data_IF_085241571662
#
_entry.id   IF_085241571662
#
_cell.length_a   1.000
_cell.length_b   1.000
_cell.length_c   1.000
_cell.angle_alpha   90.00
_cell.angle_beta   90.00
_cell.angle_gamma   90.00
#
_symmetry.space_group_name_H-M   'P 1'
#
loop_
_entity.id
_entity.type
_entity.pdbx_description
1 polymer ?
#
# COMPACT_ATOMS: atom_id res chain seq x y z
N UNK A 1 0.52 -21.03 -20.23
CA UNK A 1 0.38 -20.18 -19.23
C UNK A 1 1.50 -21.14 -18.14
N UNK A 2 2.02 -20.21 -17.49
CA UNK A 2 3.00 -21.13 -16.12
C UNK A 2 2.23 -21.62 -15.10
N UNK A 3 2.08 -22.95 -14.76
CA UNK A 3 0.81 -23.70 -13.78
C UNK A 3 0.85 -23.42 -12.90
N UNK A 4 2.10 -22.22 -11.92
CA UNK A 4 2.21 -21.50 -10.58
C UNK A 4 3.31 -22.33 -9.90
N UNK A 5 3.18 -23.78 -10.43
CA UNK A 5 3.92 -25.16 -8.95
C UNK A 5 5.09 -24.45 -8.96
N UNK A 6 6.10 -23.67 -9.84
CA UNK A 6 7.03 -22.78 -9.47
C UNK A 6 6.94 -22.06 -8.53
N UNK A 7 5.95 -21.27 -7.62
CA UNK A 7 5.80 -20.58 -6.93
C UNK A 7 6.04 -20.92 -5.62
N UNK A 8 6.56 -20.28 -4.76
CA UNK A 8 6.95 -20.63 -3.17
C UNK A 8 5.44 -20.47 -2.52
N UNK A 9 5.04 -21.91 -1.66
CA UNK A 9 3.94 -22.02 -1.33
C UNK A 9 3.37 -21.12 -0.20
N UNK A 10 3.86 -20.18 0.80
CA UNK A 10 3.54 -19.06 1.02
C UNK A 10 3.02 -17.88 -0.20
N UNK A 11 4.04 -17.46 -0.72
CA UNK A 11 3.25 -16.73 -2.15
C UNK A 11 2.25 -17.50 -2.69
N UNK A 12 1.96 -18.03 -2.76
CA UNK A 12 0.81 -18.93 -3.43
C UNK A 12 -0.35 -18.54 -2.47
N UNK A 13 -0.12 -19.66 -0.97
CA UNK A 13 -1.62 -18.83 -0.22
C UNK A 13 -1.77 -17.61 -0.12
N UNK A 14 -0.73 -16.39 -0.42
CA UNK A 14 -0.90 -15.02 -0.65
C UNK A 14 -1.78 -14.82 -1.42
N UNK A 15 -1.56 -15.11 -2.81
CA UNK A 15 -2.34 -14.84 -3.67
C UNK A 15 -3.84 -15.63 -3.04
N UNK A 16 -3.76 -16.25 -3.22
CA UNK A 16 -5.17 -17.06 -2.98
C UNK A 16 -6.03 -15.70 -2.11
N UNK A 17 -5.24 -15.47 -0.68
CA UNK A 17 -6.20 -14.53 0.06
C UNK A 17 -6.56 -13.22 -0.82
N UNK A 18 -5.51 -13.24 -1.97
CA UNK A 18 -5.71 -11.55 -2.29
C UNK A 18 -6.84 -12.05 -3.21
N UNK A 19 -6.69 -13.00 -4.07
CA UNK A 19 -7.60 -13.20 -5.28
C UNK A 19 -9.38 -13.24 -4.66
N UNK A 20 -9.15 -13.98 -3.52
CA UNK A 20 -10.73 -14.51 -2.63
C UNK A 20 -11.28 -13.16 -2.00
N UNK A 21 -10.08 -12.16 -1.45
CA UNK A 21 -10.44 -11.25 -1.04
C UNK A 21 -11.21 -9.88 -1.90
N UNK A 22 -10.36 -9.76 -3.57
CA UNK A 22 -10.78 -8.74 -4.34
C UNK A 22 -12.56 -9.41 -4.52
N UNK A 23 -12.13 -10.72 -5.18
CA UNK A 23 -13.45 -11.05 -5.64
C UNK A 23 -14.76 -10.93 -5.30
N UNK A 24 -14.54 -11.09 -3.66
CA UNK A 24 -16.04 -10.82 -2.16
C UNK A 24 -15.99 -9.12 -2.34
N UNK A 25 -15.10 -8.15 -2.80
CA UNK A 25 -15.00 -7.25 -2.69
C UNK A 25 -15.35 -6.01 -3.73
N UNK A 26 -15.04 -6.62 -5.06
CA UNK A 26 -15.00 -5.56 -6.34
C UNK A 26 -15.67 -6.85 -7.54
N UNK A 27 -16.72 -6.19 -8.01
CA UNK A 27 -17.19 -6.75 -9.44
C UNK A 27 -16.52 -6.30 -10.22
N UNK A 28 -15.16 -6.42 -10.66
CA UNK A 28 -14.37 -5.71 -11.89
C UNK A 28 -15.17 -5.26 -12.86
N UNK A 29 -16.07 -5.25 -13.31
CA UNK A 29 -16.41 -5.32 -14.45
C UNK A 29 -17.19 -3.52 -14.63
N UNK A 30 -18.24 -3.42 -12.98
CA UNK A 30 -18.84 -2.11 -12.63
C UNK A 30 -18.39 -1.75 -11.81
N UNK A 31 -16.91 -1.66 -11.69
CA UNK A 31 -16.11 -0.91 -10.56
C UNK A 31 -15.71 0.35 -10.73
N UNK A 32 -16.56 1.79 -10.46
CA UNK A 32 -15.32 3.24 -10.61
C UNK A 32 -14.00 2.59 -9.94
N UNK A 33 -13.19 3.99 -10.43
CA UNK A 33 -11.82 4.11 -9.88
C UNK A 33 -12.07 4.12 -8.27
N UNK A 34 -12.81 5.29 -7.78
CA UNK A 34 -12.52 5.58 -6.78
C UNK A 34 -13.16 4.47 -5.87
N UNK A 35 -14.27 3.86 -6.62
CA UNK A 35 -14.49 2.37 -5.21
C UNK A 35 -13.26 1.31 -5.57
N UNK A 36 -12.17 1.51 -6.68
CA UNK A 36 -11.36 0.73 -7.14
C UNK A 36 -10.18 0.97 -6.07
N UNK A 37 -10.18 2.19 -5.92
CA UNK A 37 -8.59 2.77 -4.35
C UNK A 37 -9.31 2.32 -3.77
N UNK A 38 -10.56 2.62 -2.89
CA UNK A 38 -11.40 2.14 -1.92
C UNK A 38 -11.12 0.57 -1.33
N UNK A 39 -11.43 -0.27 -2.15
CA UNK A 39 -11.23 -1.41 -2.30
C UNK A 39 -10.00 -1.98 -2.06
N UNK A 40 -8.75 -1.74 -2.81
CA UNK A 40 -7.83 -1.87 -2.88
C UNK A 40 -7.18 -1.57 -1.10
N UNK A 41 -7.25 0.14 -0.81
CA UNK A 41 -7.05 0.09 0.26
C UNK A 41 -7.24 -1.03 1.48
N UNK A 42 -8.62 -1.42 1.51
CA UNK A 42 -9.47 -2.61 2.26
C UNK A 42 -8.76 -3.86 2.18
N UNK A 43 -8.70 -4.37 0.87
CA UNK A 43 -7.41 -5.46 0.43
C UNK A 43 -6.62 -5.65 0.77
N UNK A 44 -5.85 -4.30 1.24
CA UNK A 44 -4.24 -4.06 1.69
C UNK A 44 -3.81 -4.00 3.15
N UNK A 45 -5.52 -3.18 3.78
CA UNK A 45 -5.21 -2.97 5.28
C UNK A 45 -4.54 -4.34 5.65
N UNK A 46 -4.88 -5.43 6.04
CA UNK A 46 -4.16 -6.43 6.99
C UNK A 46 -2.63 -6.31 6.79
N UNK A 47 -2.20 -5.96 5.64
CA UNK A 47 -0.96 -6.24 4.99
C UNK A 47 -0.03 -5.29 5.40
N UNK A 48 -0.55 -3.75 5.84
CA UNK A 48 0.27 -2.89 6.28
C UNK A 48 0.25 -3.12 8.25
N UNK A 49 0.24 -3.90 8.98
CA UNK A 49 0.42 -3.89 10.65
C UNK A 49 1.28 -4.86 10.65
N UNK A 50 1.48 -4.36 11.34
CA UNK A 50 2.99 -5.43 12.45
C UNK A 50 4.36 -4.69 11.79
N UNK A 51 4.29 -3.40 10.99
CA UNK A 51 5.61 -2.79 10.91
C UNK A 51 6.18 -1.82 12.17
N UNK A 52 7.39 -1.37 11.68
CA UNK A 52 8.19 -0.79 12.37
C UNK A 52 7.73 0.46 13.58
N UNK A 53 7.38 0.52 14.49
CA UNK A 53 6.56 1.96 15.69
C UNK A 53 7.94 2.74 15.30
N UNK A 54 7.57 3.74 14.48
CA UNK A 54 8.22 4.90 14.19
C UNK A 54 8.12 5.93 15.25
N UNK A 55 8.71 6.72 16.41
CA UNK A 55 8.95 7.52 17.42
C UNK A 55 8.34 8.65 17.00
N UNK A 56 8.39 9.37 16.04
CA UNK A 56 7.17 10.57 15.49
C UNK A 56 7.02 9.98 14.23
N UNK A 57 5.49 10.62 13.76
CA UNK A 57 5.22 10.87 12.74
C UNK A 57 4.45 11.83 12.07
N UNK A 58 4.54 12.97 11.28
CA UNK A 58 4.13 14.10 10.70
C UNK A 58 3.77 14.00 9.27
N UNK A 59 2.32 14.75 9.25
CA UNK A 59 1.62 15.08 8.41
C UNK A 59 2.00 16.52 7.74
N UNK A 60 2.51 17.08 6.45
CA UNK A 60 2.48 18.23 6.08
C UNK A 60 1.42 18.14 4.57
N UNK A 61 1.84 19.27 4.39
CA UNK A 61 1.34 19.75 2.73
C UNK A 61 2.40 20.57 2.56
N UNK A 62 2.76 20.35 0.88
CA UNK A 62 4.13 21.08 0.63
C UNK A 62 3.58 20.93 -0.75
N UNK A 63 5.11 22.48 -1.46
CA UNK A 63 4.82 22.98 -2.45
C UNK A 63 3.63 23.71 -3.02
N UNK A 64 3.65 23.95 -4.31
CA UNK A 64 2.55 24.70 -4.92
C UNK A 64 1.41 24.06 -4.80
N UNK A 65 1.58 22.94 -5.26
CA UNK A 65 -0.23 22.21 -5.44
C UNK A 65 -0.68 21.18 -4.39
N UNK A 66 -0.09 21.77 -2.65
CA UNK A 66 -0.31 21.57 -1.33
C UNK A 66 -0.32 19.72 -1.55
N UNK A 67 0.86 19.01 -2.35
CA UNK A 67 0.82 17.70 -1.99
C UNK A 67 0.89 17.62 -0.48
N UNK A 68 -0.01 16.08 -0.07
CA UNK A 68 0.38 15.80 1.02
C UNK A 68 1.80 15.18 1.63
N UNK A 69 2.64 15.01 2.06
CA UNK A 69 3.54 13.81 2.47
C UNK A 69 3.31 13.38 4.33
N UNK A 70 3.97 12.44 4.29
CA UNK A 70 4.21 11.68 5.73
C UNK A 70 5.75 11.79 6.06
N UNK A 71 6.35 12.13 7.16
CA UNK A 71 7.38 11.86 7.49
C UNK A 71 7.60 10.95 8.79
N UNK A 72 8.35 9.70 8.19
CA UNK A 72 8.39 9.47 9.48
C UNK A 72 10.29 9.32 10.38
N UNK A 73 10.22 9.67 11.36
CA UNK A 73 11.28 9.35 12.26
C UNK A 73 11.64 8.41 13.76
N UNK A 74 12.45 7.81 12.68
CA UNK A 74 12.62 6.03 13.47
C UNK A 74 13.35 6.95 15.08
N UNK A 75 14.34 7.68 14.43
CA UNK A 75 14.61 8.20 16.55
C UNK A 75 15.14 9.73 16.63
N UNK A 76 15.83 10.33 17.03
CA UNK A 76 16.23 11.23 17.70
C UNK A 76 17.58 12.33 16.69
N UNK A 77 17.83 11.65 15.50
CA UNK A 77 19.17 12.15 15.10
C UNK A 77 18.60 13.59 14.19
N UNK A 78 18.59 14.83 14.66
CA UNK A 78 18.53 15.77 14.21
C UNK A 78 18.83 16.04 12.25
N UNK A 79 19.93 15.18 12.12
CA UNK A 79 21.05 15.63 10.55
C UNK A 79 21.22 14.21 9.99
N UNK A 80 20.51 13.57 9.21
CA UNK A 80 20.44 12.43 8.86
C UNK A 80 20.03 12.46 7.61
N UNK A 81 20.30 11.17 6.27
CA UNK A 81 19.78 11.36 4.62
C UNK A 81 18.22 10.73 5.01
N UNK A 82 17.60 11.41 4.31
CA UNK A 82 16.22 11.32 4.00
C UNK A 82 16.62 9.81 3.00
N UNK A 83 15.27 9.23 3.11
CA UNK A 83 14.84 8.07 2.40
C UNK A 83 13.48 8.62 1.91
N UNK A 84 13.16 8.69 0.56
CA UNK A 84 12.01 9.03 0.12
C UNK A 84 11.44 8.09 -1.11
N UNK A 85 10.32 7.54 -0.13
CA UNK A 85 9.16 6.55 -0.88
C UNK A 85 8.27 7.25 -1.51
N UNK A 86 7.99 6.51 -2.87
CA UNK A 86 7.08 6.80 -3.73
C UNK A 86 6.33 5.51 -3.86
N UNK A 87 5.01 5.54 -3.37
CA UNK A 87 4.29 4.61 -3.53
C UNK A 87 3.96 3.56 -5.02
N UNK A 88 3.52 2.42 -4.74
CA UNK A 88 3.45 1.63 -6.04
C UNK A 88 2.03 1.70 -6.42
N UNK A 89 1.25 1.27 -7.55
CA UNK A 89 -0.17 1.13 -7.66
C UNK A 89 -0.06 1.84 -8.88
N UNK A 90 0.36 1.78 -9.86
CA UNK A 90 0.16 2.11 -11.66
C UNK A 90 -0.30 3.70 -11.80
N UNK A 91 0.05 4.66 -10.82
CA UNK A 91 -0.36 6.12 -10.95
C UNK A 91 -2.09 6.05 -10.52
N UNK A 92 -2.40 5.04 -10.69
CA UNK A 92 -4.16 5.33 -10.48
C UNK A 92 -4.39 4.61 -8.95
N UNK A 93 -4.07 4.00 -8.41
CA UNK A 93 -4.13 3.44 -7.19
C UNK A 93 -3.09 3.78 -5.68
N UNK A 94 -3.94 4.50 -5.02
CA UNK A 94 -3.12 5.17 -3.89
C UNK A 94 -4.22 4.66 -2.19
N UNK A 95 -3.68 4.47 -1.59
CA UNK A 95 -4.05 4.50 0.11
C UNK A 95 -3.02 5.36 0.93
#
# INVERSE_FOLDING_TARGET
MADGKDIDSDIQQWQNIMQETYTSLCPFDSTSIDDLRRVTALVRAPWTEGGPIMRRIEEKHVGTYSTRIRLYYPNHDQACPALIYIHGGGYTIFS
#
